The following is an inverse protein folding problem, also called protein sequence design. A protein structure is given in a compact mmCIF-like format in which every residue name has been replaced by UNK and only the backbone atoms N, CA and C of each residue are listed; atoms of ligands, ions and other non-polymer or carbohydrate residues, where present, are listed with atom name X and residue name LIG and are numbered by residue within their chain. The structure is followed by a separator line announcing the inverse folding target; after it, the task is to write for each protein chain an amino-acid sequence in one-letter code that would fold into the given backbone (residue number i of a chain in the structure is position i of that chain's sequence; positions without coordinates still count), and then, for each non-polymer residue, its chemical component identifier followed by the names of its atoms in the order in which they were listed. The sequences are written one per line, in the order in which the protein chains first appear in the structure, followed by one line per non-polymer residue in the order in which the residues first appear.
data_IF_246960992695
#
_entry.id   IF_246960992695
#
_cell.length_a   1.000
_cell.length_b   1.000
_cell.length_c   1.000
_cell.angle_alpha   90.00
_cell.angle_beta   90.00
_cell.angle_gamma   90.00
#
_symmetry.space_group_name_H-M   'P 1'
#
loop_
_entity.id
_entity.type
_entity.pdbx_description
1 polymer ?
#
# COMPACT_ATOMS: atom_id res chain seq x y z
N UNK A 1 -11.11 15.99 -11.44
CA UNK A 1 -12.37 15.17 -12.10
C UNK A 1 -13.62 15.48 -12.20
N UNK A 2 -14.35 15.56 -11.17
CA UNK A 2 -15.39 15.27 -10.69
C UNK A 2 -16.33 16.84 -11.45
N UNK A 3 -15.86 17.76 -11.04
CA UNK A 3 -15.61 19.58 -11.66
C UNK A 3 -15.47 19.67 -13.51
N UNK A 4 -14.79 18.40 -13.48
CA UNK A 4 -14.00 18.50 -15.03
C UNK A 4 -14.78 17.78 -15.85
N UNK A 5 -15.72 16.25 -15.70
CA UNK A 5 -16.84 15.79 -16.39
C UNK A 5 -17.62 15.53 -15.35
N UNK A 6 -18.21 16.30 -15.83
CA UNK A 6 -19.86 16.72 -14.66
C UNK A 6 -20.77 15.64 -14.89
N UNK A 7 -20.80 14.72 -15.99
CA UNK A 7 -21.87 14.23 -17.01
C UNK A 7 -20.86 12.19 -16.61
N UNK A 8 -19.46 12.20 -15.63
CA UNK A 8 -19.48 11.13 -15.49
C UNK A 8 -19.76 10.68 -13.79
N UNK A 9 -20.39 9.57 -13.99
CA UNK A 9 -20.74 8.96 -12.73
C UNK A 9 -19.61 8.44 -11.80
N UNK A 10 -19.60 7.74 -11.00
CA UNK A 10 -18.04 7.36 -9.97
C UNK A 10 -18.88 6.53 -9.34
N UNK A 11 -18.77 5.16 -9.46
CA UNK A 11 -18.69 4.50 -8.15
C UNK A 11 -17.21 3.57 -7.41
N UNK A 12 -17.28 3.55 -6.24
CA UNK A 12 -16.10 3.63 -5.48
C UNK A 12 -16.42 2.74 -4.50
N UNK A 13 -16.10 1.38 -4.55
CA UNK A 13 -15.60 0.47 -3.80
C UNK A 13 -14.18 -0.16 -2.98
N UNK A 14 -14.06 0.27 -1.96
CA UNK A 14 -13.31 -0.15 -0.67
C UNK A 14 -12.76 -1.89 -0.50
N UNK A 15 -11.36 -2.23 -1.16
CA UNK A 15 -11.55 -3.35 -0.54
C UNK A 15 -10.19 -3.78 -0.85
N UNK A 16 -9.18 -5.00 -0.48
CA UNK A 16 -7.97 -5.16 -0.65
C UNK A 16 -7.59 -5.70 -1.85
N UNK A 17 -6.11 -5.50 -2.38
CA UNK A 17 -5.79 -6.13 -4.20
C UNK A 17 -6.72 -7.43 -4.09
N UNK A 18 -6.72 -8.61 -3.53
CA UNK A 18 -7.51 -9.86 -4.25
C UNK A 18 -9.08 -9.35 -4.06
N UNK A 19 -9.49 -8.80 -3.38
CA UNK A 19 -11.08 -8.36 -3.71
C UNK A 19 -11.00 -7.14 -4.55
N UNK A 20 -10.31 -6.57 -5.08
CA UNK A 20 -10.48 -5.78 -6.47
C UNK A 20 -10.02 -6.07 -7.50
N UNK A 21 -9.41 -7.46 -7.58
CA UNK A 21 -9.11 -8.29 -8.68
C UNK A 21 -10.54 -9.13 -9.29
N UNK A 22 -11.27 -9.55 -7.70
CA UNK A 22 -11.93 -10.44 -7.75
C UNK A 22 -12.90 -10.14 -8.76
N UNK A 23 -13.11 -8.71 -8.32
CA UNK A 23 -14.15 -7.60 -8.73
C UNK A 23 -14.03 -7.23 -10.45
N UNK A 24 -12.96 -7.18 -10.65
CA UNK A 24 -12.86 -7.00 -12.23
C UNK A 24 -12.94 -7.97 -13.08
N UNK A 25 -12.06 -9.15 -12.40
CA UNK A 25 -12.54 -10.24 -13.02
C UNK A 25 -13.72 -10.94 -13.42
N UNK A 26 -14.88 -10.42 -12.40
CA UNK A 26 -16.50 -10.86 -12.09
C UNK A 26 -17.33 -9.60 -13.31
N UNK A 27 -16.38 -8.69 -13.30
CA UNK A 27 -17.08 -7.47 -14.38
C UNK A 27 -18.62 -6.88 -13.43
N UNK A 28 -17.91 -6.75 -12.28
CA UNK A 28 -18.25 -5.93 -10.86
C UNK A 28 -17.49 -4.69 -11.22
N UNK A 29 -16.39 -4.44 -11.41
CA UNK A 29 -15.85 -3.67 -11.70
C UNK A 29 -14.99 -3.10 -12.38
N UNK A 30 -14.93 -2.30 -13.72
CA UNK A 30 -13.57 -1.81 -15.02
C UNK A 30 -12.67 -1.66 -14.58
N UNK A 31 -12.23 -1.24 -13.23
CA UNK A 31 -11.04 -0.81 -13.32
C UNK A 31 -10.45 -0.85 -11.70
N UNK A 32 -9.00 -1.72 -11.24
CA UNK A 32 -9.18 -1.45 -9.82
C UNK A 32 -7.74 -0.96 -9.60
N UNK A 33 -7.38 0.17 -8.69
CA UNK A 33 -5.84 0.41 -8.24
C UNK A 33 -6.01 -0.66 -6.67
N UNK A 34 -4.75 -1.20 -7.16
CA UNK A 34 -3.40 -1.99 -6.04
C UNK A 34 -2.48 -1.68 -6.11
N UNK A 35 -1.88 -1.70 -4.99
CA UNK A 35 -0.40 -1.44 -4.47
C UNK A 35 0.33 -2.98 -4.95
N UNK A 36 1.55 -3.26 -5.27
CA UNK A 36 2.23 -4.23 -5.56
C UNK A 36 2.15 -4.73 -7.01
N UNK A 37 2.88 -5.84 -7.19
CA UNK A 37 2.61 -6.54 -8.42
C UNK A 37 1.57 -8.07 -8.21
N UNK A 38 0.52 -7.50 -9.15
CA UNK A 38 -0.59 -8.92 -9.02
C UNK A 38 -0.22 -10.13 -10.33
N UNK A 39 -0.06 -10.98 -9.85
CA UNK A 39 0.51 -12.70 -11.25
C UNK A 39 -0.85 -12.64 -11.02
N UNK A 40 -1.82 -12.13 -12.08
CA UNK A 40 -3.00 -12.60 -12.35
C UNK A 40 -3.16 -12.54 -14.03
N UNK A 41 -2.93 -14.02 -14.69
CA UNK A 41 -3.07 -14.02 -15.98
C UNK A 41 -3.89 -13.36 -17.09
N UNK A 42 -5.25 -13.25 -16.49
CA UNK A 42 -6.21 -12.50 -17.23
C UNK A 42 -6.44 -11.32 -16.89
N UNK A 43 -5.33 -10.55 -16.25
CA UNK A 43 -5.12 -9.03 -15.64
C UNK A 43 -4.24 -8.46 -16.43
N UNK A 44 -4.29 -7.57 -16.85
CA UNK A 44 -3.33 -6.33 -17.55
C UNK A 44 -3.09 -5.10 -16.67
N UNK A 45 -2.35 -5.18 -16.06
CA UNK A 45 -1.52 -3.65 -14.86
C UNK A 45 -0.48 -3.17 -15.83
N UNK A 46 -0.70 -1.72 -15.64
CA UNK A 46 -0.02 -0.63 -15.70
C UNK A 46 0.29 0.17 -14.75
N UNK A 47 1.07 0.90 -14.10
CA UNK A 47 1.80 1.72 -13.37
C UNK A 47 1.58 2.95 -13.66
N UNK A 48 0.33 3.50 -12.89
CA UNK A 48 0.13 4.79 -12.67
C UNK A 48 0.86 6.04 -12.10
N UNK A 49 1.59 5.26 -10.88
CA UNK A 49 1.82 6.12 -9.98
C UNK A 49 2.66 5.27 -9.07
N UNK A 50 2.96 5.62 -7.75
CA UNK A 50 4.06 5.19 -6.44
C UNK A 50 3.71 6.25 -5.51
N UNK A 51 3.85 5.27 -4.33
CA UNK A 51 4.18 6.37 -2.72
C UNK A 51 5.33 5.77 -2.66
N UNK A 52 5.51 6.59 -1.13
CA UNK A 52 6.36 5.93 -0.19
C UNK A 52 5.63 5.76 1.21
N UNK A 53 6.76 5.04 1.90
CA UNK A 53 6.44 4.48 2.93
C UNK A 53 7.35 5.38 4.14
N UNK A 54 6.60 5.95 4.70
CA UNK A 54 7.58 7.08 5.96
C UNK A 54 7.88 5.97 7.40
N UNK A 55 9.01 6.22 7.89
CA UNK A 55 8.91 5.78 9.57
C UNK A 55 8.16 7.27 10.03
N UNK A 56 7.68 7.18 11.38
CA UNK A 56 7.71 7.49 12.13
C UNK A 56 7.46 7.76 13.69
N UNK A 57 7.63 8.41 13.82
CA UNK A 57 8.30 8.73 15.67
C UNK A 57 7.57 9.50 16.42
N UNK A 58 7.41 9.58 18.24
CA UNK A 58 7.25 10.65 18.37
C UNK A 58 8.32 11.99 18.32
N UNK A 59 8.04 12.92 18.26
CA UNK A 59 8.50 14.27 18.56
C UNK A 59 9.47 13.93 19.81
N UNK A 60 9.87 13.79 20.56
CA UNK A 60 10.64 13.60 21.70
C UNK A 60 11.52 12.24 21.62
N UNK A 61 11.27 11.11 20.59
CA UNK A 61 12.11 9.68 20.55
C UNK A 61 13.35 10.43 19.38
N UNK A 62 14.68 9.43 20.13
CA UNK A 62 15.84 9.67 19.57
C UNK A 62 16.21 9.53 18.30
N UNK A 63 15.60 8.93 17.45
CA UNK A 63 15.07 8.76 16.25
C UNK A 63 15.11 9.82 15.55
N UNK A 64 14.39 11.24 16.10
CA UNK A 64 14.03 12.69 15.04
C UNK A 64 15.39 12.60 14.52
N UNK A 65 16.04 13.21 15.45
CA UNK A 65 17.41 14.13 15.07
C UNK A 65 18.70 13.38 14.13
N UNK A 66 18.58 12.03 13.70
CA UNK A 66 18.94 10.79 12.64
C UNK A 66 18.50 10.05 12.25
N UNK A 67 18.80 9.94 10.42
CA UNK A 67 18.11 8.29 10.20
C UNK A 67 18.45 6.92 11.35
N UNK A 68 17.82 6.19 11.37
CA UNK A 68 17.66 5.19 12.29
C UNK A 68 18.68 3.72 11.46
N UNK A 69 19.37 3.44 12.29
CA UNK A 69 20.34 2.35 12.14
C UNK A 69 19.42 1.15 11.93
N UNK A 70 20.11 -0.09 11.60
CA UNK A 70 19.28 -1.30 11.40
C UNK A 70 19.09 -1.93 12.83
N UNK A 71 19.97 -1.95 13.82
CA UNK A 71 20.36 -2.20 15.12
C UNK A 71 18.89 -1.21 15.84
N UNK A 72 18.18 0.05 15.28
CA UNK A 72 17.23 0.84 16.19
C UNK A 72 16.06 0.53 15.69
N UNK A 73 15.96 0.03 14.26
CA UNK A 73 15.07 -0.72 13.53
C UNK A 73 14.14 -2.22 14.24
N UNK A 74 15.34 -3.19 14.67
CA UNK A 74 15.31 -4.53 15.41
C UNK A 74 14.96 -4.40 16.51
N UNK A 75 15.47 -3.08 17.43
CA UNK A 75 14.78 -2.98 19.02
C UNK A 75 13.87 -2.46 18.98
N UNK A 76 13.70 -1.87 18.02
CA UNK A 76 12.00 -0.50 18.08
C UNK A 76 10.74 -1.34 18.32
N UNK A 77 9.68 -0.67 19.28
CA UNK A 77 8.56 -1.46 19.55
C UNK A 77 7.51 -0.91 18.18
N UNK A 78 7.11 -1.78 17.32
CA UNK A 78 5.96 -1.09 16.53
C UNK A 78 5.14 -0.97 16.45
N UNK A 79 4.35 -0.45 15.94
CA UNK A 79 2.69 -0.17 16.13
C UNK A 79 2.37 -0.49 14.57
N UNK A 80 1.62 -1.49 14.54
CA UNK A 80 1.39 -2.15 12.92
C UNK A 80 0.18 -2.54 12.79
N UNK A 81 -0.28 -2.13 11.66
CA UNK A 81 -1.67 -2.66 10.97
C UNK A 81 -1.98 -4.09 11.23
N UNK A 82 -3.24 -4.18 10.88
CA UNK A 82 -4.07 -5.49 10.78
C UNK A 82 -2.95 -6.27 9.75
N UNK A 83 -3.14 -7.91 9.89
CA UNK A 83 -2.93 -8.74 8.82
C UNK A 83 -3.94 -8.75 7.69
N UNK A 84 -2.85 -8.87 6.36
CA UNK A 84 -3.23 -8.26 5.23
C UNK A 84 -3.31 -7.03 4.54
N UNK A 85 -3.03 -6.17 5.17
CA UNK A 85 -2.70 -4.80 4.99
C UNK A 85 -1.43 -4.81 4.23
N UNK A 86 -1.13 -4.17 2.91
CA UNK A 86 0.07 -3.65 2.08
C UNK A 86 0.88 -3.28 2.73
N UNK A 87 0.81 -2.15 3.23
CA UNK A 87 1.44 -1.54 4.13
C UNK A 87 2.26 -2.15 5.36
N UNK A 88 1.76 -2.66 5.83
CA UNK A 88 2.21 -4.21 6.97
C UNK A 88 3.60 -5.06 6.17
N UNK A 89 2.56 -5.69 4.84
CA UNK A 89 3.58 -6.59 4.28
C UNK A 89 4.70 -6.05 3.51
N UNK A 90 4.78 -4.50 3.16
CA UNK A 90 5.63 -3.92 2.23
C UNK A 90 6.91 -3.70 3.82
N UNK A 91 6.55 -2.99 4.84
CA UNK A 91 7.54 -2.87 6.21
C UNK A 91 8.38 -4.90 6.39
N UNK A 92 7.18 -5.45 6.62
CA UNK A 92 8.05 -6.55 7.05
C UNK A 92 9.00 -7.34 5.79
N UNK A 93 8.45 -7.16 4.57
CA UNK A 93 9.61 -7.73 3.27
C UNK A 93 10.78 -6.74 3.65
N UNK A 94 10.47 -5.18 3.94
CA UNK A 94 11.91 -4.49 3.65
C UNK A 94 12.96 -4.62 4.59
N UNK A 95 12.28 -5.07 5.64
CA UNK A 95 12.54 -5.17 7.09
C UNK A 95 13.64 -6.63 7.20
N UNK A 96 13.00 -7.54 5.94
CA UNK A 96 13.42 -8.95 5.88
C UNK A 96 14.86 -9.18 5.03
N UNK A 97 15.07 -7.88 4.20
CA UNK A 97 15.41 -7.82 2.59
C UNK A 97 16.92 -6.50 3.26
N UNK A 98 16.63 -6.06 4.59
CA UNK A 98 17.67 -5.49 5.09
C UNK A 98 18.83 -6.38 5.77
N UNK A 99 19.46 -7.05 5.79
CA UNK A 99 20.07 -8.07 5.94
C UNK A 99 20.93 -8.61 5.47
#
# INVERSE_FOLDING_TARGET
FATQAPNIQLSLTVGNSAQAAAMVLQGQADLAFVEGGMEEALLRGEEVGGDRIGLFVSPDHPLVERPPTREDLDAAMWVMRDQGSGTRDHLTAGLAQSG
#
